data_IF_554809231659
#
_entry.id   IF_554809231659
#
_cell.length_a   1.000
_cell.length_b   1.000
_cell.length_c   1.000
_cell.angle_alpha   90.00
_cell.angle_beta   90.00
_cell.angle_gamma   90.00
#
_symmetry.space_group_name_H-M   'P 1'
#
loop_
_entity.id
_entity.type
_entity.pdbx_description
1 polymer ?
#
# COMPACT_ATOMS: atom_id res chain seq x y z
N UNK A 1 22.99 -8.78 -18.59
CA UNK A 1 22.03 -9.15 -19.95
C UNK A 1 21.30 -8.02 -19.42
N UNK A 2 21.06 -7.48 -20.83
CA UNK A 2 19.58 -6.57 -20.63
C UNK A 2 18.54 -7.18 -20.68
N UNK A 3 17.37 -7.01 -19.91
CA UNK A 3 16.02 -7.24 -19.69
C UNK A 3 15.48 -6.69 -21.01
N UNK A 4 14.38 -7.71 -21.73
CA UNK A 4 13.91 -7.18 -22.89
C UNK A 4 12.46 -7.28 -22.74
N UNK A 5 12.35 -5.61 -22.19
CA UNK A 5 10.61 -5.16 -22.04
C UNK A 5 9.78 -4.87 -23.18
N UNK A 6 8.74 -5.53 -23.03
CA UNK A 6 7.67 -5.73 -24.24
C UNK A 6 6.55 -4.79 -23.52
N UNK A 7 6.68 -3.83 -24.62
CA UNK A 7 5.32 -2.81 -24.11
C UNK A 7 4.36 -3.10 -25.19
N UNK A 8 3.51 -3.83 -25.09
CA UNK A 8 2.04 -3.53 -25.91
C UNK A 8 1.72 -2.63 -25.75
N UNK A 9 0.38 -1.94 -26.24
CA UNK A 9 -0.24 -0.79 -26.47
C UNK A 9 -1.62 -0.79 -25.99
N UNK A 10 -2.25 -2.16 -26.55
CA UNK A 10 -3.89 -2.98 -26.45
C UNK A 10 -3.79 -3.81 -25.95
N UNK A 11 -4.88 -4.40 -25.75
CA UNK A 11 -5.74 -5.63 -25.20
C UNK A 11 -5.26 -7.03 -25.95
N UNK A 12 -5.13 -6.63 -27.42
CA UNK A 12 -4.78 -7.27 -28.62
C UNK A 12 -3.38 -8.04 -28.44
N UNK A 13 -2.52 -6.72 -28.63
CA UNK A 13 -0.93 -6.99 -28.41
C UNK A 13 -0.17 -8.17 -27.12
N UNK A 14 -1.13 -7.40 -26.29
CA UNK A 14 -0.92 -8.75 -24.80
C UNK A 14 -1.47 -10.12 -25.24
N UNK A 15 -2.48 -9.81 -25.61
CA UNK A 15 -2.84 -11.57 -25.65
C UNK A 15 -2.02 -12.31 -27.19
N UNK A 16 -2.12 -11.60 -28.07
CA UNK A 16 -1.08 -12.09 -28.93
C UNK A 16 0.47 -12.35 -28.42
N UNK A 17 0.65 -11.36 -27.56
CA UNK A 17 2.32 -12.12 -26.67
C UNK A 17 1.97 -13.30 -25.78
N UNK A 18 1.04 -13.15 -24.94
CA UNK A 18 0.82 -14.19 -24.32
C UNK A 18 0.33 -15.71 -24.85
N UNK A 19 -0.11 -15.53 -26.28
CA UNK A 19 -0.33 -16.89 -27.01
C UNK A 19 0.97 -17.50 -27.83
N UNK A 20 1.97 -16.40 -28.40
CA UNK A 20 3.26 -16.39 -28.64
C UNK A 20 4.56 -16.95 -27.61
N UNK A 21 4.39 -16.86 -26.76
CA UNK A 21 5.26 -17.06 -25.94
C UNK A 21 5.34 -18.01 -25.17
N UNK A 22 6.25 -18.90 -25.11
CA UNK A 22 6.46 -20.14 -24.50
C UNK A 22 7.20 -20.21 -22.90
N UNK A 23 8.16 -19.29 -22.95
CA UNK A 23 8.79 -18.98 -21.56
C UNK A 23 7.79 -18.14 -20.52
N UNK A 24 8.60 -17.85 -19.47
CA UNK A 24 8.10 -17.11 -17.74
C UNK A 24 7.94 -15.71 -18.28
N UNK A 25 7.07 -15.23 -18.18
CA UNK A 25 6.82 -13.87 -18.37
C UNK A 25 6.54 -13.27 -16.63
N UNK A 26 7.54 -11.68 -16.92
CA UNK A 26 7.25 -11.25 -15.44
C UNK A 26 6.50 -9.84 -15.77
N UNK A 27 5.60 -9.95 -15.26
CA UNK A 27 4.55 -9.26 -15.27
C UNK A 27 4.71 -7.66 -14.78
N UNK A 28 4.92 -6.39 -15.22
CA UNK A 28 5.29 -5.03 -14.47
C UNK A 28 4.19 -3.91 -15.15
N UNK A 29 4.09 -3.10 -14.26
CA UNK A 29 3.58 -1.85 -14.55
C UNK A 29 4.62 -0.71 -14.41
N UNK A 30 4.52 0.06 -13.54
CA UNK A 30 5.90 0.89 -14.05
C UNK A 30 7.26 0.63 -13.31
N UNK A 31 7.41 -0.41 -12.74
CA UNK A 31 8.29 -0.93 -11.78
C UNK A 31 8.70 -0.21 -11.45
N UNK A 32 8.44 0.45 -10.19
CA UNK A 32 8.43 0.84 -8.97
C UNK A 32 8.68 0.63 -7.69
N UNK A 33 8.05 -1.00 -8.01
CA UNK A 33 7.93 -1.91 -6.21
C UNK A 33 8.64 -2.85 -6.58
N UNK A 34 9.21 -3.49 -7.55
CA UNK A 34 9.88 -4.39 -7.71
C UNK A 34 11.57 -4.54 -8.27
N UNK A 35 12.45 -5.18 -8.44
CA UNK A 35 13.45 -4.77 -8.93
C UNK A 35 12.88 -5.74 -10.39
N UNK A 36 13.75 -4.95 -11.56
CA UNK A 36 13.57 -6.16 -12.64
C UNK A 36 13.97 -7.68 -12.07
N UNK A 37 14.09 -8.81 -12.82
CA UNK A 37 14.18 -10.20 -12.71
C UNK A 37 15.05 -9.73 -14.26
N UNK A 38 15.61 -11.28 -14.53
CA UNK A 38 16.51 -11.60 -15.91
C UNK A 38 15.60 -12.00 -16.84
N UNK A 39 14.33 -11.88 -16.33
CA UNK A 39 13.39 -13.04 -17.13
C UNK A 39 12.38 -11.65 -18.13
N UNK A 40 12.17 -12.08 -19.44
CA UNK A 40 11.38 -11.34 -20.22
C UNK A 40 9.97 -10.54 -19.54
N UNK A 41 10.30 -9.13 -19.68
CA UNK A 41 9.13 -8.07 -19.17
C UNK A 41 7.55 -7.90 -20.24
N UNK A 42 6.95 -8.26 -19.82
CA UNK A 42 5.74 -7.00 -20.35
C UNK A 42 5.03 -6.22 -19.13
N UNK A 43 5.39 -4.93 -19.93
CA UNK A 43 5.17 -4.09 -19.47
C UNK A 43 3.82 -2.97 -19.71
N UNK A 44 3.03 -3.03 -18.78
CA UNK A 44 1.39 -2.44 -19.03
C UNK A 44 1.68 -0.35 -18.99
N UNK A 45 2.86 -0.18 -18.99
CA UNK A 45 2.82 1.36 -18.86
C UNK A 45 2.57 1.89 -20.46
N UNK A 46 2.54 1.46 -21.85
CA UNK A 46 1.45 2.08 -22.70
C UNK A 46 -0.11 2.28 -22.92
N UNK A 47 -0.35 1.27 -21.64
CA UNK A 47 -1.85 1.46 -21.32
C UNK A 47 -2.25 2.45 -20.59
N UNK A 48 -2.16 3.45 -21.07
CA UNK A 48 -2.34 4.65 -20.60
C UNK A 48 -3.82 5.59 -20.52
N UNK A 49 -4.28 6.46 -19.74
CA UNK A 49 -5.21 7.63 -19.72
C UNK A 49 -6.19 6.92 -19.08
N UNK A 50 -6.93 7.95 -18.49
CA UNK A 50 -8.33 8.29 -17.49
C UNK A 50 -9.30 8.08 -18.97
N UNK A 51 -10.31 7.10 -18.44
CA UNK A 51 -11.21 6.73 -19.20
C UNK A 51 -12.61 7.20 -18.97
N UNK A 52 -13.04 7.35 -17.63
CA UNK A 52 -13.82 8.30 -17.50
C UNK A 52 -13.63 8.86 -15.72
N UNK A 53 -14.03 9.93 -15.04
CA UNK A 53 -13.97 10.49 -14.18
C UNK A 53 -15.63 10.94 -13.67
N UNK A 54 -15.98 10.75 -12.56
CA UNK A 54 -17.64 10.96 -12.32
C UNK A 54 -16.97 11.80 -11.01
N UNK A 55 -16.30 12.95 -10.73
CA UNK A 55 -16.39 13.73 -9.52
C UNK A 55 -17.68 13.62 -8.34
N UNK A 56 -18.40 13.88 -8.99
CA UNK A 56 -20.55 13.46 -8.19
C UNK A 56 -20.69 12.37 -7.50
N UNK A 57 -20.31 10.94 -8.57
CA UNK A 57 -20.08 9.81 -7.60
C UNK A 57 -19.10 9.47 -7.31
N UNK A 58 -17.95 9.62 -7.09
CA UNK A 58 -17.05 9.46 -6.35
C UNK A 58 -16.08 8.17 -7.19
N UNK A 59 -15.99 8.00 -8.57
CA UNK A 59 -15.63 7.35 -9.36
C UNK A 59 -14.68 7.26 -10.44
N UNK A 60 -13.42 6.20 -10.46
CA UNK A 60 -12.90 6.50 -11.66
C UNK A 60 -12.38 5.79 -12.50
N UNK A 61 -12.38 5.53 -13.53
CA UNK A 61 -11.72 4.14 -14.74
C UNK A 61 -10.45 4.71 -15.40
N UNK A 62 -9.80 3.94 -15.34
CA UNK A 62 -8.49 4.34 -15.73
C UNK A 62 -7.76 2.87 -16.54
N UNK A 63 -6.86 3.40 -17.79
CA UNK A 63 -6.01 2.27 -18.14
C UNK A 63 -5.14 2.08 -16.66
N UNK A 64 -4.69 0.40 -16.55
CA UNK A 64 -3.54 0.14 -15.87
C UNK A 64 -2.47 1.03 -16.05
N UNK A 65 -1.92 0.94 -16.65
CA UNK A 65 -0.25 1.56 -16.93
C UNK A 65 -0.18 3.71 -16.60
N UNK A 66 -1.77 3.61 -16.76
CA UNK A 66 -1.82 5.33 -16.13
C UNK A 66 -0.93 5.58 -14.94
N UNK A 67 0.01 6.57 -14.75
CA UNK A 67 0.86 7.02 -13.78
C UNK A 67 -0.07 7.55 -12.50
N UNK A 68 0.15 7.25 -11.29
CA UNK A 68 -0.73 7.92 -10.21
C UNK A 68 -0.17 9.41 -9.88
N UNK A 69 0.69 10.08 -10.70
CA UNK A 69 0.69 11.87 -10.74
C UNK A 69 -0.06 11.81 -11.55
N UNK A 70 -0.59 11.73 -12.70
CA UNK A 70 -1.85 12.16 -13.60
C UNK A 70 -3.38 11.57 -12.88
N UNK A 71 -3.29 10.78 -12.29
CA UNK A 71 -4.29 10.01 -11.26
C UNK A 71 -4.82 11.28 -10.08
N UNK A 72 -3.85 11.45 -9.20
CA UNK A 72 -3.58 12.79 -7.96
C UNK A 72 -3.88 14.14 -9.04
N UNK A 73 -3.23 14.42 -10.25
CA UNK A 73 -3.41 15.90 -10.81
C UNK A 73 -5.14 16.17 -10.75
N UNK A 74 -5.59 14.40 -11.42
CA UNK A 74 -6.74 14.98 -11.71
C UNK A 74 -7.79 15.51 -10.85
N UNK A 75 -7.53 14.48 -9.83
CA UNK A 75 -8.25 14.24 -8.28
C UNK A 75 -8.35 15.37 -7.78
N UNK A 76 -7.05 15.87 -7.80
CA UNK A 76 -6.75 17.02 -7.00
C UNK A 76 -7.92 18.79 -7.36
N UNK A 77 -8.05 18.76 -8.56
CA UNK A 77 -8.92 19.45 -9.34
C UNK A 77 -10.72 19.45 -8.78
N UNK A 78 -11.05 18.58 -8.30
CA UNK A 78 -12.07 18.03 -7.59
C UNK A 78 -11.96 17.91 -5.61
N UNK A 79 -10.65 18.57 -5.96
CA UNK A 79 -10.89 18.24 -4.26
C UNK A 79 -10.89 16.79 -3.78
N UNK A 80 -10.42 15.78 -4.64
CA UNK A 80 -10.27 14.63 -4.23
C UNK A 80 -9.05 13.52 -4.29
N UNK A 81 -9.28 12.42 -3.28
CA UNK A 81 -7.85 11.58 -3.29
C UNK A 81 -7.95 10.35 -3.55
N UNK A 82 -7.14 9.19 -3.77
CA UNK A 82 -6.86 7.85 -3.47
C UNK A 82 -6.64 7.98 -1.89
N UNK A 83 -7.86 7.72 -1.07
CA UNK A 83 -8.15 7.51 0.25
C UNK A 83 -7.15 6.60 0.77
N UNK A 84 -6.49 5.26 0.35
CA UNK A 84 -5.96 4.24 1.08
C UNK A 84 -4.37 4.91 0.45
N UNK A 85 -3.81 6.18 0.46
CA UNK A 85 -2.67 6.33 0.11
C UNK A 85 -1.46 5.45 -0.06
N UNK A 86 -1.70 5.40 -1.09
CA UNK A 86 -0.52 4.15 -2.25
C UNK A 86 0.38 4.78 -2.28
N UNK A 87 1.69 4.17 -1.34
CA UNK A 87 2.67 4.56 -0.94
C UNK A 87 4.04 4.24 -1.99
N UNK A 88 4.63 4.87 -2.38
CA UNK A 88 5.67 4.93 -3.70
C UNK A 88 7.20 5.12 -3.04
N UNK A 89 7.64 3.15 -3.31
CA UNK A 89 8.93 2.93 -2.75
C UNK A 89 9.96 3.25 -3.54
N UNK A 90 9.81 4.10 -5.09
CA UNK A 90 10.85 3.75 -5.43
C UNK A 90 12.37 4.53 -4.59
N UNK A 91 12.03 5.58 -4.26
CA UNK A 91 13.34 6.07 -3.40
C UNK A 91 13.99 5.42 -2.80
N UNK A 92 12.93 4.68 -1.90
CA UNK A 92 14.02 3.47 -1.11
C UNK A 92 14.22 2.18 -1.56
N UNK A 93 13.75 2.44 -2.58
CA UNK A 93 14.38 1.06 -3.46
C UNK A 93 15.60 1.08 -4.61
N UNK A 94 15.48 2.35 -4.74
CA UNK A 94 16.65 2.98 -5.85
C UNK A 94 16.03 2.36 -7.23
N UNK A 95 14.94 2.88 -7.33
CA UNK A 95 14.05 2.31 -8.35
C UNK A 95 13.98 3.86 -9.22
N UNK A 96 13.83 3.35 -11.40
CA UNK A 96 13.75 4.56 -11.83
C UNK A 96 12.28 4.81 -12.18
N UNK A 97 12.12 3.51 -12.01
CA UNK A 97 10.07 3.42 -12.82
C UNK A 97 9.27 4.23 -11.91
N UNK A 98 7.96 4.26 -12.32
CA UNK A 98 7.17 5.29 -11.72
C UNK A 98 5.89 4.33 -11.38
N UNK A 99 4.91 5.04 -10.25
CA UNK A 99 3.73 3.88 -9.79
C UNK A 99 2.46 4.08 -10.73
N UNK A 100 2.23 2.95 -10.91
CA UNK A 100 0.77 2.67 -12.20
C UNK A 100 -0.38 2.64 -11.61
N UNK A 101 -1.49 2.91 -11.75
CA UNK A 101 -2.38 2.32 -10.86
C UNK A 101 -2.95 1.08 -11.19
N UNK A 102 -2.87 0.02 -12.14
CA UNK A 102 -2.73 -1.23 -12.10
C UNK A 102 -1.76 -1.41 -11.01
N UNK A 103 -0.36 -1.16 -11.51
CA UNK A 103 0.28 -1.64 -10.09
C UNK A 103 0.27 -1.70 -8.60
N UNK A 104 -0.80 -0.69 -8.52
CA UNK A 104 -1.52 0.09 -7.29
C UNK A 104 -2.00 -1.50 -6.78
N UNK A 105 -2.96 -1.66 -7.28
CA UNK A 105 -3.83 -2.48 -7.33
C UNK A 105 -3.72 -3.77 -7.43
N UNK A 106 -3.26 -4.43 -8.47
CA UNK A 106 -1.83 -5.57 -8.39
C UNK A 106 -0.62 -5.85 -7.22
N UNK A 107 -0.93 -4.86 -6.71
CA UNK A 107 0.24 -5.20 -5.19
C UNK A 107 -0.81 -4.74 -3.68
N UNK A 108 -2.04 -4.60 -4.31
CA UNK A 108 -3.05 -4.19 -2.74
C UNK A 108 -2.22 -3.39 -2.08
N UNK A 109 -1.38 -2.28 -2.47
CA UNK A 109 -0.55 -1.00 -1.97
C UNK A 109 -1.41 0.05 -1.41
N UNK A 110 -1.28 -0.38 0.10
CA UNK A 110 -2.13 0.70 1.08
C UNK A 110 -1.10 1.43 2.28
N UNK A 111 -1.33 3.02 2.41
CA UNK A 111 -0.65 3.60 3.48
C UNK A 111 -0.80 3.40 4.82
N UNK A 112 -1.41 4.52 5.60
CA UNK A 112 -1.40 4.45 7.20
C UNK A 112 -2.68 4.56 7.30
N UNK A 113 -3.37 5.22 6.47
CA UNK A 113 -5.25 5.05 6.58
C UNK A 113 -6.01 3.97 6.32
N UNK A 114 -5.30 2.53 6.18
CA UNK A 114 -5.86 1.16 5.84
C UNK A 114 -7.09 0.77 6.75
N UNK A 115 -6.83 1.10 7.98
CA UNK A 115 -7.55 0.33 9.14
C UNK A 115 -8.71 1.73 8.86
N UNK A 116 -8.83 3.00 8.61
CA UNK A 116 -10.25 3.95 8.75
C UNK A 116 -10.85 3.69 7.28
N UNK A 117 -9.94 3.12 6.42
CA UNK A 117 -10.61 3.66 5.36
C UNK A 117 -10.86 2.85 4.33
N UNK A 118 -9.82 0.97 4.86
CA UNK A 118 -10.02 0.12 4.00
C UNK A 118 -8.88 0.33 3.14
N UNK A 119 -8.00 -1.17 2.27
CA UNK A 119 -7.32 -1.48 1.49
C UNK A 119 -6.97 -0.83 0.08
N UNK A 120 -6.13 -0.59 -0.73
CA UNK A 120 -6.60 -0.61 -2.28
C UNK A 120 -7.56 -1.45 -2.62
N UNK A 121 -7.82 -2.78 -2.28
CA UNK A 121 -8.47 -3.52 -2.34
C UNK A 121 -9.89 -3.21 -2.32
N UNK A 122 -10.22 -2.81 -1.30
CA UNK A 122 -11.62 -1.85 -0.66
C UNK A 122 -12.34 -1.21 -1.96
N UNK A 123 -11.46 -0.41 -2.47
CA UNK A 123 -11.64 1.12 -3.25
C UNK A 123 -11.50 -0.08 -4.72
N UNK A 124 -11.46 -0.52 -5.01
CA UNK A 124 -11.45 -1.70 -6.84
C UNK A 124 -12.74 -1.84 -6.61
N UNK A 125 -13.88 -1.39 -7.57
CA UNK A 125 -15.25 -1.89 -8.11
C UNK A 125 -15.16 -2.63 -9.09
N UNK A 126 -14.26 -2.40 -9.82
CA UNK A 126 -14.26 -2.94 -11.12
C UNK A 126 -12.79 -3.42 -11.75
N UNK A 127 -12.66 -4.49 -12.38
CA UNK A 127 -11.33 -4.50 -13.37
C UNK A 127 -11.65 -5.41 -14.59
N UNK A 128 -10.75 -4.72 -15.66
CA UNK A 128 -10.51 -5.74 -16.89
C UNK A 128 -8.98 -5.86 -16.64
N UNK A 129 -8.79 -7.19 -17.37
CA UNK A 129 -7.58 -7.83 -17.56
C UNK A 129 -7.60 -9.32 -18.57
N UNK A 130 -6.80 -9.30 -19.16
CA UNK A 130 -6.46 -10.76 -19.59
C UNK A 130 -5.58 -11.80 -18.63
N UNK A 131 -6.07 -13.09 -18.85
CA UNK A 131 -5.65 -14.53 -17.86
C UNK A 131 -4.67 -14.96 -18.85
N UNK A 132 -4.21 -15.89 -18.23
CA UNK A 132 -2.84 -16.68 -18.74
C UNK A 132 -3.42 -17.29 -20.28
N UNK A 133 -4.56 -17.63 -20.62
CA UNK A 133 -5.18 -18.04 -21.61
C UNK A 133 -5.36 -17.00 -22.67
N UNK A 134 -4.61 -15.73 -22.16
CA UNK A 134 -5.25 -14.51 -23.05
C UNK A 134 -7.07 -14.30 -23.55
N UNK A 135 -7.53 -14.55 -22.33
CA UNK A 135 -8.84 -14.34 -22.34
C UNK A 135 -9.13 -12.85 -21.67
N UNK A 136 -10.03 -12.36 -22.15
CA UNK A 136 -10.19 -10.91 -21.72
C UNK A 136 -11.45 -11.36 -20.59
N UNK A 137 -11.15 -10.63 -19.48
CA UNK A 137 -11.98 -11.01 -18.36
C UNK A 137 -12.62 -9.87 -18.30
N UNK A 138 -13.90 -9.03 -17.86
CA UNK A 138 -14.81 -8.20 -17.36
C UNK A 138 -14.89 -8.42 -15.98
N UNK A 139 -14.76 -8.06 -14.76
CA UNK A 139 -15.50 -8.38 -13.33
C UNK A 139 -15.73 -7.05 -12.79
N UNK A 140 -17.15 -7.10 -12.34
CA UNK A 140 -17.33 -5.87 -11.26
C UNK A 140 -18.25 -4.86 -11.97
N UNK A 141 -17.87 -2.81 -11.83
CA UNK A 141 -18.27 -2.18 -12.52
C UNK A 141 -17.90 -0.91 -11.98
N UNK A 142 -18.99 0.15 -12.23
CA UNK A 142 -18.77 1.60 -11.43
C UNK A 142 -19.32 1.68 -9.92
N UNK A 143 -20.45 0.35 -9.78
CA UNK A 143 -21.46 0.75 -8.57
C UNK A 143 -20.89 -0.05 -7.05
N UNK A 144 -21.06 0.39 -5.77
CA UNK A 144 -20.27 -0.12 -4.89
C UNK A 144 -20.98 -1.34 -4.68
N UNK A 145 -21.89 -1.78 -5.19
CA UNK A 145 -22.47 -3.41 -5.16
C UNK A 145 -22.59 -3.70 -6.19
N UNK A 146 -21.70 -5.18 -6.34
CA UNK A 146 -21.78 -6.31 -7.07
C UNK A 146 -22.21 -7.39 -6.59
N UNK A 147 -23.40 -8.14 -6.75
CA UNK A 147 -24.33 -9.50 -6.34
C UNK A 147 -24.36 -10.51 -6.98
N UNK A 148 -23.92 -10.26 -8.12
CA UNK A 148 -23.57 -11.61 -9.17
C UNK A 148 -22.57 -12.52 -9.04
N UNK A 149 -22.08 -13.42 -9.34
CA UNK A 149 -21.04 -14.31 -9.49
C UNK A 149 -19.76 -14.03 -8.84
N UNK A 150 -18.67 -14.74 -8.81
CA UNK A 150 -17.30 -14.21 -8.45
C UNK A 150 -16.65 -13.11 -8.15
N UNK A 151 -16.24 -12.93 -7.14
CA UNK A 151 -15.21 -11.16 -7.21
C UNK A 151 -14.24 -11.61 -7.42
N UNK A 152 -14.05 -11.60 -8.64
CA UNK A 152 -12.81 -11.70 -9.60
C UNK A 152 -12.00 -10.24 -8.83
N UNK A 153 -12.62 -9.11 -8.51
CA UNK A 153 -12.00 -7.50 -8.35
C UNK A 153 -11.38 -8.00 -7.25
N UNK A 154 -11.45 -8.46 -6.15
CA UNK A 154 -10.74 -8.91 -5.15
C UNK A 154 -10.07 -10.21 -4.97
N UNK A 155 -9.86 -11.07 -5.84
CA UNK A 155 -9.45 -12.19 -6.21
C UNK A 155 -8.09 -11.36 -7.11
N UNK A 156 -7.77 -10.47 -7.92
CA UNK A 156 -7.04 -9.87 -9.01
C UNK A 156 -6.23 -8.41 -7.91
N UNK A 157 -6.46 -8.50 -7.41
CA UNK A 157 -6.53 -6.54 -5.99
C UNK A 157 -4.92 -8.12 -5.02
N UNK A 158 -3.91 -7.34 -5.47
CA UNK A 158 -2.69 -7.90 -4.30
C UNK A 158 -2.77 -9.45 -5.23
N UNK A 159 -3.23 -9.83 -6.47
CA UNK A 159 -2.28 -11.31 -7.26
C UNK A 159 -0.90 -11.31 -7.40
N UNK A 160 -0.18 -9.83 -7.72
CA UNK A 160 1.12 -9.46 -8.24
C UNK A 160 1.05 -9.61 -9.45
N UNK A 161 0.61 -9.66 -10.40
CA UNK A 161 0.19 -10.30 -11.95
C UNK A 161 0.07 -11.65 -12.18
N UNK A 162 0.61 -12.63 -10.93
CA UNK A 162 0.30 -13.84 -11.36
C UNK A 162 -1.51 -14.54 -11.90
N UNK A 163 -2.54 -13.89 -11.86
CA UNK A 163 -3.66 -14.15 -11.95
C UNK A 163 -4.11 -13.73 -13.87
N UNK A 164 -3.04 -12.88 -13.71
CA UNK A 164 -3.59 -11.99 -14.69
C UNK A 164 -2.76 -10.69 -14.90
N UNK A 165 -3.07 -9.63 -16.12
CA UNK A 165 -2.88 -8.63 -16.51
C UNK A 165 -3.56 -7.97 -16.41
N UNK A 166 -3.61 -7.02 -15.35
CA UNK A 166 -4.79 -5.79 -15.61
C UNK A 166 -4.13 -4.96 -16.69
N UNK A 167 -5.90 -4.71 -17.49
CA UNK A 167 -5.20 -3.66 -18.33
C UNK A 167 -6.47 -2.22 -18.44
N UNK A 168 -7.32 -2.22 -16.73
CA UNK A 168 -8.19 -1.34 -16.74
C UNK A 168 -8.95 -1.69 -15.47
N UNK A 169 -8.73 -0.34 -14.95
CA UNK A 169 -9.33 -0.53 -13.19
C UNK A 169 -10.56 0.28 -13.18
N UNK A 170 -11.81 0.51 -12.67
CA UNK A 170 -12.37 1.20 -11.66
C UNK A 170 -12.62 0.79 -10.54
N UNK A 171 -12.37 2.52 -9.24
CA UNK A 171 -12.23 2.50 -8.41
C UNK A 171 -12.21 3.96 -8.05
N UNK A 172 -13.02 3.85 -6.67
CA UNK A 172 -13.66 4.97 -6.31
C UNK A 172 -12.71 5.60 -5.40
N UNK A 173 -12.64 7.15 -5.13
CA UNK A 173 -12.06 8.22 -4.75
C UNK A 173 -12.95 8.88 -3.07
N UNK A 174 -12.05 9.60 -2.57
CA UNK A 174 -12.99 10.66 -1.51
C UNK A 174 -12.42 11.81 -1.98
N UNK A 175 -13.35 12.67 -0.74
CA UNK A 175 -13.13 13.89 -0.44
C UNK A 175 -11.71 14.14 -0.15
N UNK A 176 -11.02 15.17 -0.20
CA UNK A 176 -9.72 15.31 0.71
C UNK A 176 -10.13 16.51 2.24
N UNK A 177 -9.93 15.81 3.46
CA UNK A 177 -10.21 16.34 4.35
C UNK A 177 -9.75 17.59 4.57
N UNK A 178 -10.73 18.49 5.12
CA UNK A 178 -10.53 20.16 5.09
C UNK A 178 -8.51 20.30 6.08
N UNK A 179 -8.57 19.90 6.82
CA UNK A 179 -7.70 19.71 7.82
C UNK A 179 -7.42 18.61 8.61
N UNK A 180 -5.93 18.47 8.99
CA UNK A 180 -5.54 17.58 10.09
C UNK A 180 -4.80 17.78 10.77
N UNK A 181 -4.87 17.07 11.97
CA UNK A 181 -4.07 17.25 13.37
C UNK A 181 -2.77 16.09 13.25
N UNK A 182 -1.77 16.17 14.13
CA UNK A 182 -1.10 14.62 14.33
C UNK A 182 -0.64 15.18 15.92
N UNK A 183 -0.84 14.02 16.91
CA UNK A 183 -0.23 13.95 17.78
C UNK A 183 1.07 13.34 18.28
N UNK A 184 1.99 13.47 18.58
CA UNK A 184 3.09 13.24 18.73
C UNK A 184 3.15 13.11 19.96
N UNK A 185 3.28 11.38 20.73
CA UNK A 185 2.87 11.32 22.22
C UNK A 185 4.57 10.20 22.54
N UNK A 186 5.00 10.95 23.44
CA UNK A 186 6.33 10.35 24.08
C UNK A 186 5.53 9.28 24.86
N UNK A 187 5.91 7.63 24.13
CA UNK A 187 5.24 6.33 25.22
C UNK A 187 6.52 5.58 24.33
N UNK A 188 6.86 4.64 25.63
CA UNK A 188 7.73 3.44 25.76
C UNK A 188 7.00 1.87 25.07
N UNK A 189 5.66 2.29 25.33
CA UNK A 189 4.42 1.44 24.74
C UNK A 189 3.74 1.57 23.45
N UNK A 190 4.40 0.51 22.64
CA UNK A 190 3.33 0.62 21.52
C UNK A 190 1.68 0.59 21.46
N UNK A 191 1.42 -0.04 22.71
CA UNK A 191 -0.06 -0.20 22.84
C UNK A 191 -0.95 1.38 22.75
N UNK A 192 -0.32 2.05 22.88
CA UNK A 192 -0.58 3.46 22.58
C UNK A 192 -1.84 3.95 21.48
N UNK A 193 -0.87 3.22 19.91
CA UNK A 193 -1.39 2.96 18.73
C UNK A 193 -2.50 2.16 19.13
N UNK A 194 -3.00 1.18 19.66
CA UNK A 194 -4.49 0.03 19.53
C UNK A 194 -5.28 1.12 20.77
N UNK A 195 -5.10 1.52 21.32
CA UNK A 195 -5.65 2.39 22.63
C UNK A 195 -5.73 3.56 21.85
N UNK A 196 -5.35 4.55 21.12
CA UNK A 196 -5.56 5.42 20.12
C UNK A 196 -6.95 4.93 19.14
N UNK A 197 -6.58 3.78 18.46
CA UNK A 197 -7.68 3.12 17.43
C UNK A 197 -8.86 2.86 18.12
N UNK A 198 -8.40 2.46 19.11
CA UNK A 198 -10.15 1.90 19.85
C UNK A 198 -10.99 3.06 20.43
N UNK A 199 -10.53 4.67 20.48
CA UNK A 199 -11.61 5.99 20.77
C UNK A 199 -12.31 5.84 20.07
N UNK A 200 -13.42 6.47 20.37
CA UNK A 200 -14.70 6.59 19.30
C UNK A 200 -14.04 7.91 18.63
N UNK A 201 -12.82 8.66 18.31
CA UNK A 201 -12.52 9.54 17.88
C UNK A 201 -11.48 9.57 16.41
N UNK A 202 -12.54 8.64 15.74
CA UNK A 202 -12.03 8.41 14.49
C UNK A 202 -10.36 8.73 13.46
N UNK A 203 -9.82 7.93 14.24
CA UNK A 203 -8.30 8.17 14.42
C UNK A 203 -7.98 7.60 12.64
N UNK A 204 -7.07 8.76 12.08
CA UNK A 204 -7.20 7.86 10.17
C UNK A 204 -5.52 7.55 9.91
N UNK A 205 -4.92 7.33 11.23
CA UNK A 205 -3.32 7.06 11.26
C UNK A 205 -3.16 6.53 12.07
N UNK A 206 -2.10 5.70 12.66
CA UNK A 206 -1.22 5.80 13.71
C UNK A 206 0.37 4.95 13.37
N UNK A 207 1.13 5.46 13.82
CA UNK A 207 2.97 4.89 13.73
C UNK A 207 3.76 5.25 14.69
N UNK A 208 4.07 4.41 14.84
CA UNK A 208 5.22 3.95 15.70
C UNK A 208 6.62 3.91 15.73
N UNK A 209 7.72 5.10 16.20
CA UNK A 209 8.95 4.94 16.28
C UNK A 209 9.13 4.30 17.27
N UNK A 210 10.09 2.93 17.10
CA UNK A 210 10.55 2.10 18.06
C UNK A 210 11.69 2.70 18.76
N UNK A 211 12.90 3.56 18.09
CA UNK A 211 14.31 4.06 18.47
C UNK A 211 13.90 5.02 19.73
N UNK A 212 13.05 6.01 18.98
CA UNK A 212 12.57 7.37 19.67
C UNK A 212 11.87 6.79 20.91
N UNK A 213 10.71 6.02 20.60
CA UNK A 213 9.96 5.83 21.79
C UNK A 213 8.62 6.74 21.16
N UNK A 214 8.05 7.31 19.63
CA UNK A 214 6.94 8.19 19.92
C UNK A 214 6.10 7.32 18.96
N UNK A 215 5.08 7.75 19.48
CA UNK A 215 3.94 7.34 18.98
C UNK A 215 3.31 8.61 18.28
N UNK A 216 2.52 8.38 16.84
CA UNK A 216 2.19 9.68 15.97
C UNK A 216 0.70 8.96 15.90
N UNK A 217 -0.64 9.76 15.97
CA UNK A 217 -2.07 9.66 16.07
C UNK A 217 -2.47 10.74 15.15
N UNK A 218 -2.70 10.54 14.19
CA UNK A 218 -3.58 11.48 12.78
C UNK A 218 -5.02 11.20 13.02
N UNK A 219 -5.77 12.64 13.18
CA UNK A 219 -6.86 12.44 13.00
C UNK A 219 -7.17 13.50 11.95
N UNK A 220 -8.39 13.57 11.00
CA UNK A 220 -8.38 14.19 9.76
C UNK A 220 -10.01 14.57 9.52
N UNK A 221 -10.57 16.10 9.20
CA UNK A 221 -11.78 16.07 8.77
C UNK A 221 -12.23 17.26 8.23
N UNK A 222 -13.49 18.06 9.25
CA UNK A 222 -14.16 19.24 9.03
C UNK A 222 -13.37 19.61 10.28
N UNK A 223 -12.66 21.17 10.12
CA UNK A 223 -11.89 22.22 11.40
C UNK A 223 -12.27 21.56 12.56
N UNK A 224 -14.03 22.00 12.92
CA UNK A 224 -14.37 22.05 14.12
C UNK A 224 -14.72 20.56 14.43
N UNK A 225 -14.53 19.59 13.59
CA UNK A 225 -14.69 18.23 14.40
C UNK A 225 -13.03 17.84 14.69
N UNK A 226 -12.13 18.03 14.05
CA UNK A 226 -10.85 17.86 14.41
C UNK A 226 -10.70 18.42 15.67
N UNK A 227 -10.32 20.10 15.76
CA UNK A 227 -10.65 20.76 16.98
C UNK A 227 -11.20 20.43 18.30
N UNK A 228 -12.18 19.40 17.96
CA UNK A 228 -13.00 18.59 18.99
C UNK A 228 -12.27 17.38 19.57
N UNK A 229 -12.01 16.79 18.46
CA UNK A 229 -11.55 15.17 18.53
C UNK A 229 -10.03 15.19 19.36
N UNK A 230 -9.35 16.34 18.52
CA UNK A 230 -7.83 16.57 19.57
C UNK A 230 -8.12 17.14 21.12
N UNK A 231 -8.99 17.86 21.39
CA UNK A 231 -9.17 17.92 22.86
C UNK A 231 -9.24 16.76 23.57
N UNK A 232 -10.03 16.08 22.87
CA UNK A 232 -10.61 14.42 23.48
C UNK A 232 -9.35 13.43 23.57
N UNK A 233 -8.56 13.98 22.83
CA UNK A 233 -7.41 12.60 22.69
C UNK A 233 -6.13 13.61 23.17
N UNK A 234 -6.33 14.53 23.93
CA UNK A 234 -5.46 15.21 24.58
C UNK A 234 -6.03 14.97 26.22
N UNK A 235 -6.91 14.63 26.61
CA UNK A 235 -7.51 14.51 27.66
C UNK A 235 -7.21 12.90 28.37
N UNK A 236 -7.17 11.82 26.80
CA UNK A 236 -7.48 10.68 26.83
C UNK A 236 -6.10 9.82 27.31
N UNK A 237 -5.03 10.66 27.19
CA UNK A 237 -3.85 10.91 26.70
C UNK A 237 -3.13 11.73 27.65
N UNK A 238 -3.62 12.03 28.30
CA UNK A 238 -3.13 13.33 29.57
C UNK A 238 -1.83 13.12 30.55
N UNK A 239 -1.66 11.89 30.73
CA UNK A 239 -0.16 11.28 30.99
C UNK A 239 0.86 11.12 30.78
N UNK A 240 0.61 11.34 29.65
CA UNK A 240 1.89 11.53 28.39
C UNK A 240 2.20 13.13 28.35
N UNK A 241 3.37 13.19 27.86
CA UNK A 241 4.02 14.45 27.11
C UNK A 241 3.45 14.31 25.43
N UNK A 242 3.06 15.27 24.71
CA UNK A 242 2.09 15.44 23.82
C UNK A 242 2.89 16.44 23.04
N UNK A 243 3.22 16.61 22.01
CA UNK A 243 3.35 17.48 21.00
C UNK A 243 2.21 17.51 19.78
N UNK A 244 2.10 18.56 19.32
CA UNK A 244 0.82 18.61 18.44
C UNK A 244 1.55 19.25 16.94
N UNK A 245 1.52 18.32 16.12
CA UNK A 245 1.74 19.07 14.51
C UNK A 245 0.60 19.64 14.02
N UNK A 246 0.91 20.89 12.97
CA UNK A 246 -0.71 21.22 12.23
C UNK A 246 -0.77 20.97 11.41
N UNK A 247 -1.74 21.24 10.34
CA UNK A 247 -1.73 20.67 8.94
C UNK A 247 -0.69 20.37 8.54
N UNK A 248 0.33 21.18 8.17
CA UNK A 248 1.08 21.35 7.46
C UNK A 248 2.79 20.20 7.66
N UNK A 249 2.55 20.40 9.34
CA UNK A 249 3.65 19.14 9.65
C UNK A 249 3.34 18.11 9.61
N UNK A 250 1.71 17.87 9.94
CA UNK A 250 1.15 16.04 9.63
C UNK A 250 1.39 15.92 8.51
N UNK A 251 0.80 17.08 7.27
CA UNK A 251 0.90 16.44 5.90
C UNK A 251 2.08 15.86 5.48
N UNK A 252 2.99 16.57 6.05
CA UNK A 252 4.47 16.60 5.76
C UNK A 252 5.34 15.06 6.06
N UNK A 253 5.10 15.03 7.71
CA UNK A 253 5.17 13.58 8.30
C UNK A 253 4.61 12.66 7.87
N UNK A 254 3.37 12.28 7.37
CA UNK A 254 2.79 11.09 6.90
C UNK A 254 2.95 10.65 5.51
N UNK A 255 3.34 12.09 4.84
CA UNK A 255 3.82 11.30 3.59
C UNK A 255 5.50 10.80 3.83
N UNK A 256 6.11 11.33 4.51
CA UNK A 256 7.74 10.47 4.82
C UNK A 256 7.37 9.46 5.45
N UNK A 257 6.34 9.05 6.23
CA UNK A 257 5.74 7.64 6.82
C UNK A 257 5.31 6.75 5.77
N UNK A 258 4.59 7.43 4.68
CA UNK A 258 3.87 6.18 3.35
C UNK A 258 4.92 6.47 2.57
N UNK A 259 5.87 6.80 2.34
CA UNK A 259 7.41 6.43 1.43
C UNK A 259 8.61 6.28 1.97
N UNK A 260 8.25 5.55 3.40
CA UNK A 260 9.52 5.06 4.52
C UNK A 260 10.88 5.62 4.01
N UNK A 261 10.26 7.38 4.35
CA UNK A 261 11.32 8.21 4.62
C UNK A 261 12.45 7.76 5.93
N UNK A 262 12.23 8.02 7.04
CA UNK A 262 12.87 7.47 8.11
C UNK A 262 13.75 5.91 8.11
N UNK A 263 13.79 5.38 6.98
CA UNK A 263 14.66 3.96 6.57
C UNK A 263 15.42 4.58 5.26
N UNK A 264 15.32 5.49 4.92
CA UNK A 264 16.32 5.81 3.43
C UNK A 264 17.23 5.88 4.31
N UNK A 265 18.65 5.90 3.29
CA UNK A 265 19.68 6.03 3.49
C UNK A 265 20.76 4.62 4.72
N UNK A 266 19.65 3.93 5.22
CA UNK A 266 20.29 2.47 6.04
C UNK A 266 20.41 1.51 5.47
N UNK A 267 21.34 0.70 5.64
CA UNK A 267 22.45 -0.18 5.26
C UNK A 267 21.33 -1.65 5.11
N UNK A 268 21.23 -2.51 4.68
CA UNK A 268 21.34 -4.01 5.04
C UNK A 268 19.60 -3.99 4.68
N UNK A 269 18.52 -5.47 4.69
CA UNK A 269 17.63 -5.85 4.10
C UNK A 269 16.58 -5.15 4.77
N UNK A 270 15.39 -4.28 3.59
CA UNK A 270 14.12 -4.00 4.09
C UNK A 270 13.13 -5.01 4.06
N UNK A 271 12.84 -5.07 5.12
CA UNK A 271 11.15 -6.25 5.07
C UNK A 271 10.10 -5.54 5.96
N UNK A 272 8.89 -6.11 5.17
CA UNK A 272 7.74 -5.64 5.46
C UNK A 272 6.47 -6.73 6.01
N UNK A 273 6.55 -6.44 7.26
CA UNK A 273 5.69 -7.92 7.36
C UNK A 273 4.27 -7.33 8.23
N UNK A 274 3.49 -7.88 7.66
CA UNK A 274 1.81 -7.63 8.66
C UNK A 274 1.68 -8.97 8.83
N UNK A 275 0.69 -8.90 10.34
CA UNK A 275 0.34 -9.47 11.59
C UNK A 275 -0.66 -8.83 12.24
N UNK A 276 -0.95 -9.78 13.20
CA UNK A 276 -2.12 -9.15 14.47
C UNK A 276 -1.68 -7.76 14.67
N UNK A 277 -2.63 -6.93 15.19
CA UNK A 277 -1.51 -5.38 16.46
C UNK A 277 -0.55 -5.72 17.59
N UNK A 278 -1.13 -6.42 17.88
CA UNK A 278 -0.37 -6.92 19.43
C UNK A 278 0.70 -7.41 18.91
N UNK A 279 1.15 -8.33 17.76
CA UNK A 279 2.01 -9.25 17.36
C UNK A 279 3.42 -8.31 16.53
N UNK A 280 3.18 -7.08 16.56
CA UNK A 280 4.07 -6.07 16.10
C UNK A 280 5.49 -6.37 16.54
N UNK A 281 4.94 -5.26 17.84
CA UNK A 281 6.17 -5.40 18.87
C UNK A 281 6.71 -6.34 19.25
N UNK A 282 6.02 -7.40 19.53
CA UNK A 282 6.80 -8.73 19.99
C UNK A 282 7.91 -9.34 18.69
N UNK A 283 7.62 -9.19 17.66
CA UNK A 283 8.21 -9.63 16.31
C UNK A 283 9.25 -8.77 16.58
N UNK A 284 9.23 -7.40 16.72
CA UNK A 284 10.55 -6.43 16.49
C UNK A 284 11.57 -6.44 17.73
N UNK A 285 10.62 -6.78 19.09
CA UNK A 285 11.59 -8.01 20.06
C UNK A 285 12.45 -8.54 19.92
N UNK A 286 11.72 -9.85 19.03
CA UNK A 286 12.65 -10.93 19.05
C UNK A 286 13.54 -10.92 17.57
N UNK A 287 13.33 -10.13 16.62
CA UNK A 287 14.65 -10.17 15.75
C UNK A 287 15.54 -8.82 15.51
N UNK A 288 15.09 -8.08 16.85
CA UNK A 288 16.31 -6.98 17.41
C UNK A 288 17.19 -6.65 16.21
N UNK A 289 16.13 -5.86 15.27
CA UNK A 289 16.37 -4.87 13.80
C UNK A 289 16.83 -3.67 14.11
N UNK A 290 18.35 -3.28 12.91
CA UNK A 290 18.98 -1.95 12.70
C UNK A 290 17.93 -0.73 13.37
N UNK A 291 16.77 -0.98 12.81
CA UNK A 291 15.68 0.27 12.64
C UNK A 291 14.36 -0.92 12.70
N UNK A 292 13.38 -0.04 13.29
CA UNK A 292 11.84 -0.73 13.17
C UNK A 292 11.09 0.24 13.33
N UNK A 293 10.13 0.18 12.69
CA UNK A 293 8.34 1.47 12.68
C UNK A 293 7.24 0.03 13.15
N UNK A 294 6.34 0.61 13.41
CA UNK A 294 4.79 0.30 13.26
C UNK A 294 3.82 1.12 12.69
N UNK A 295 3.10 0.56 12.20
CA UNK A 295 1.90 1.38 11.44
C UNK A 295 0.60 0.55 11.65
N UNK A 296 -0.25 0.89 11.10
CA UNK A 296 -2.23 -0.30 11.09
C UNK A 296 -2.03 -0.17 12.54
N UNK A 297 -2.21 0.23 13.62
CA UNK A 297 -2.12 0.14 15.09
C UNK A 297 -1.20 -0.99 15.56
N UNK A 298 -0.12 -1.32 15.05
CA UNK A 298 0.48 -2.23 15.21
C UNK A 298 1.24 -3.38 14.52
N UNK A 299 -0.21 -3.32 13.31
CA UNK A 299 -0.27 -4.73 12.25
C UNK A 299 0.69 -4.35 11.07
N UNK A 300 1.16 -3.39 10.81
CA UNK A 300 2.14 -3.31 9.73
C UNK A 300 3.83 -3.18 10.58
N UNK A 301 4.77 -3.99 10.34
CA UNK A 301 5.74 -3.33 10.83
C UNK A 301 6.99 -3.88 9.51
N UNK A 302 7.49 -2.17 9.42
CA UNK A 302 8.60 -2.04 8.68
C UNK A 302 9.83 -1.99 9.94
N UNK A 303 11.15 -2.83 9.03
CA UNK A 303 12.32 -3.49 9.50
C UNK A 303 13.07 -3.08 8.53
N UNK A 304 15.10 -2.76 8.77
CA UNK A 304 15.93 -2.67 8.77
C UNK A 304 16.79 -3.88 9.12
N UNK A 305 17.19 -5.02 8.51
CA UNK A 305 17.97 -6.35 9.08
C UNK A 305 19.63 -6.34 8.42
N UNK A 306 20.19 -6.89 8.89
CA UNK A 306 21.54 -7.19 8.46
C UNK A 306 21.54 -8.19 6.99
N UNK A 307 22.07 -7.80 6.02
CA UNK A 307 22.14 -8.24 4.92
C UNK A 307 22.19 -9.76 4.96
N UNK A 308 21.29 -10.32 4.45
CA UNK A 308 21.08 -11.64 4.13
C UNK A 308 20.30 -12.69 5.42
N UNK A 309 19.84 -11.68 6.40
CA UNK A 309 19.47 -12.28 7.57
C UNK A 309 17.70 -12.49 7.26
N UNK A 310 17.57 -13.97 7.70
CA UNK A 310 15.89 -14.93 6.80
C UNK A 310 14.93 -14.14 7.80
N UNK A 311 14.54 -13.23 7.74
CA UNK A 311 12.90 -12.76 8.89
C UNK A 311 12.17 -13.99 8.80
N UNK A 312 11.75 -14.39 7.08
CA UNK A 312 10.83 -15.50 7.33
C UNK A 312 11.15 -17.07 8.19
N UNK A 313 12.48 -17.41 8.31
CA UNK A 313 12.85 -18.54 9.15
C UNK A 313 12.67 -18.07 10.22
N UNK A 314 13.19 -16.75 11.27
CA UNK A 314 13.13 -16.71 12.50
C UNK A 314 11.48 -15.98 12.86
N UNK A 315 10.41 -16.20 11.80
CA UNK A 315 9.19 -16.15 11.70
C UNK A 315 7.88 -17.38 12.17
N UNK A 316 8.94 -18.43 11.78
CA UNK A 316 8.30 -19.60 11.69
C UNK A 316 7.08 -20.07 12.27
N UNK A 317 7.44 -19.77 13.92
CA UNK A 317 5.79 -19.98 14.76
C UNK A 317 5.30 -18.81 14.91
N UNK A 318 4.75 -17.58 14.10
CA UNK A 318 4.03 -16.95 14.37
C UNK A 318 3.25 -16.01 13.34
N UNK A 319 1.73 -15.85 13.23
CA UNK A 319 1.27 -15.99 12.64
C UNK A 319 1.50 -14.84 11.75
N UNK A 320 1.47 -14.48 10.46
CA UNK A 320 1.99 -12.85 9.54
C UNK A 320 2.28 -13.62 8.31
N UNK A 321 2.48 -12.33 7.73
CA UNK A 321 3.42 -12.49 5.95
C UNK A 321 4.38 -11.57 6.09
N UNK A 322 5.80 -11.80 6.07
CA UNK A 322 7.42 -10.83 6.10
C UNK A 322 7.44 -10.95 4.12
N UNK A 323 7.62 -9.94 3.86
CA UNK A 323 7.82 -9.82 2.78
C UNK A 323 9.46 -9.11 1.94
N UNK A 324 10.64 -9.46 1.72
CA UNK A 324 11.42 -8.84 2.16
C UNK A 324 11.07 -7.97 0.30
N UNK A 325 11.52 -6.55 0.46
CA UNK A 325 11.74 -5.42 0.03
C UNK A 325 12.61 -5.10 -1.38
N UNK A 326 14.06 -4.93 -0.58
CA UNK A 326 15.46 -4.70 -0.90
C UNK A 326 16.36 -5.32 0.29
N UNK A 327 17.07 -6.70 -1.03
CA UNK A 327 18.27 -7.47 -0.65
C UNK A 327 18.39 -8.78 -0.71
N UNK A 328 18.44 -9.46 -0.02
CA UNK A 328 19.43 -10.70 -0.57
C UNK A 328 18.26 -11.56 -0.82
N UNK A 329 16.49 -11.55 -0.91
CA UNK A 329 15.63 -12.62 -0.91
C UNK A 329 14.89 -12.71 -2.07
N UNK A 330 14.30 -13.21 -2.44
CA UNK A 330 13.19 -13.18 -3.64
C UNK A 330 12.01 -12.16 -3.10
N UNK A 331 11.69 -11.01 -2.95
CA UNK A 331 10.21 -10.27 -2.42
C UNK A 331 9.25 -10.87 -2.21
N UNK A 332 8.78 -11.43 -3.44
CA UNK A 332 7.56 -12.30 -3.75
C UNK A 332 7.80 -14.20 -3.72
N UNK A 333 8.16 -14.27 -2.33
CA UNK A 333 8.32 -16.00 -2.12
C UNK A 333 6.68 -16.45 -1.62
N UNK A 334 6.34 -17.15 -2.53
CA UNK A 334 5.10 -17.41 -2.35
C UNK A 334 4.75 -18.68 -1.51
N UNK A 335 6.24 -18.56 -1.16
CA UNK A 335 5.82 -19.78 0.33
C UNK A 335 5.47 -19.25 1.38
N UNK A 336 3.76 -19.18 1.27
CA UNK A 336 2.97 -18.53 2.44
C UNK A 336 3.49 -19.47 3.50
N UNK A 337 4.20 -18.78 4.79
CA UNK A 337 3.45 -19.67 6.07
C UNK A 337 2.36 -20.68 5.71
N UNK A 338 2.69 -21.77 5.90
CA UNK A 338 1.21 -22.59 5.45
C UNK A 338 -0.57 -21.53 6.11
N UNK A 339 -1.02 -21.27 5.36
CA UNK A 339 -2.45 -21.32 5.43
C UNK A 339 -2.48 -22.51 6.05
N UNK A 340 -3.22 -22.27 7.11
CA UNK A 340 -3.35 -23.71 8.22
C UNK A 340 -4.75 -24.34 7.00
N UNK A 341 -4.75 -25.08 6.44
CA UNK A 341 -5.11 -26.27 6.46
C UNK A 341 -6.26 -26.30 6.76
N UNK A 342 -7.58 -26.03 6.78
CA UNK A 342 -9.18 -26.03 7.38
C UNK A 342 -10.05 -26.61 6.65
#
# INVERSE_FOLDING_TARGET
MSTTSLMPSSESDIRDLLISETERLHIAGGQSRLRATEEKVISTCALTGIVEYEPGALTMVAKAGTPLSIINETLQKENQQLAFEPPQYKHILNLLGHSTIGGVFATNASGSRRIQVGAARDHLLGVRFIDGLGRVVKNGGRVMKNVTGYDLVKLIAGSWGTLGIITEVSFKVLPIAETQVTLQIASREASILTRAMNTPYDVSGTFYDVASGFAYIRIEGFDKSVKYRMQQLLKEFSDFEIDIFDAEESKKFWSDVNNLAFLKNMQGDLWRISVRPTDGIQIIKKLDPKASYLDWSGGLVWLRVEEGFNVREKMQKMSGHAMCLSGSFNPVSYTHLRAHET
#
